data_IF_979141243834
#
_entry.id   IF_979141243834
#
_cell.length_a   1.000
_cell.length_b   1.000
_cell.length_c   1.000
_cell.angle_alpha   90.00
_cell.angle_beta   90.00
_cell.angle_gamma   90.00
#
_symmetry.space_group_name_H-M   'P 1'
#
loop_
_entity.id
_entity.type
_entity.pdbx_description
1 polymer ?
#
# COMPACT_ATOMS: atom_id res chain seq x y z
N UNK A 1 -16.69 16.36 2.67
CA UNK A 1 -14.75 16.04 2.92
C UNK A 1 -14.47 14.83 2.33
N UNK A 2 -13.84 14.22 1.85
CA UNK A 2 -13.66 12.48 1.08
C UNK A 2 -13.12 11.96 2.45
N UNK A 3 -12.47 10.80 1.99
CA UNK A 3 -12.50 9.68 3.55
C UNK A 3 -10.83 10.44 3.64
N UNK A 4 -10.02 10.13 2.19
CA UNK A 4 -8.90 10.78 2.44
C UNK A 4 -8.40 11.98 3.08
N UNK A 5 -9.18 13.08 2.70
CA UNK A 5 -9.02 14.74 3.50
C UNK A 5 -8.92 14.55 5.27
N UNK A 6 -9.84 13.53 5.44
CA UNK A 6 -10.00 12.98 7.31
C UNK A 6 -8.74 13.05 7.73
N UNK A 7 -8.35 11.60 6.97
CA UNK A 7 -6.92 10.56 7.25
C UNK A 7 -5.75 11.89 7.11
N UNK A 8 -5.98 13.04 5.94
CA UNK A 8 -4.64 14.02 5.89
C UNK A 8 -5.04 14.92 7.15
N UNK A 9 -5.89 15.30 7.55
CA UNK A 9 -5.71 16.45 8.69
C UNK A 9 -5.21 15.39 9.89
N UNK A 10 -5.92 14.14 9.92
CA UNK A 10 -5.43 13.30 11.31
C UNK A 10 -3.72 12.70 11.32
N UNK A 11 -3.60 12.82 9.65
CA UNK A 11 -1.75 12.57 10.02
C UNK A 11 -1.04 13.59 10.15
N UNK A 12 -1.81 15.35 10.31
CA UNK A 12 -0.90 16.20 10.55
C UNK A 12 -0.67 16.52 11.80
N UNK A 13 -1.55 15.77 12.74
CA UNK A 13 -1.17 15.65 13.68
C UNK A 13 0.00 14.91 14.60
N UNK A 14 0.01 14.24 13.72
CA UNK A 14 1.96 13.59 13.91
C UNK A 14 3.00 14.13 13.25
N UNK A 15 4.23 13.86 14.12
CA UNK A 15 5.63 14.60 13.32
C UNK A 15 5.91 13.80 12.42
N UNK A 16 6.43 14.35 11.10
CA UNK A 16 7.43 13.72 10.33
C UNK A 16 6.05 13.89 9.10
N UNK A 17 6.27 13.14 8.06
CA UNK A 17 5.46 13.17 6.62
C UNK A 17 3.81 12.45 6.86
N UNK A 18 3.09 13.35 6.67
CA UNK A 18 1.73 12.66 6.59
C UNK A 18 1.73 11.65 5.34
N UNK A 19 2.14 11.84 4.06
CA UNK A 19 1.85 11.02 3.06
C UNK A 19 2.10 9.59 3.45
N UNK A 20 3.64 9.78 4.17
CA UNK A 20 4.37 8.64 4.32
C UNK A 20 3.74 7.83 5.73
N UNK A 21 3.45 8.34 6.73
CA UNK A 21 2.39 7.77 7.93
C UNK A 21 1.19 7.47 7.07
N UNK A 22 0.66 7.83 6.11
CA UNK A 22 -0.37 7.36 5.86
C UNK A 22 -0.84 6.02 4.85
N UNK A 23 0.68 6.06 4.02
CA UNK A 23 1.06 5.06 3.46
C UNK A 23 1.31 3.67 4.27
N UNK A 24 2.18 3.81 5.38
CA UNK A 24 2.49 2.56 5.93
C UNK A 24 0.94 1.98 6.75
N UNK A 25 0.41 3.12 7.38
CA UNK A 25 -1.20 2.86 7.64
C UNK A 25 -2.00 1.64 6.74
N UNK A 26 -2.04 2.52 5.41
CA UNK A 26 -2.53 1.44 4.28
C UNK A 26 -1.82 0.25 4.32
N UNK A 27 -0.53 0.07 3.67
CA UNK A 27 -0.21 -0.91 3.67
C UNK A 27 -0.33 -2.06 4.54
N UNK A 28 -0.11 -1.60 5.70
CA UNK A 28 -0.41 -2.54 7.57
C UNK A 28 -1.77 -3.10 7.52
N UNK A 29 -3.00 -1.87 6.64
CA UNK A 29 -4.10 -2.18 6.92
C UNK A 29 -5.12 -3.32 5.85
N UNK A 30 -3.91 -2.99 4.66
CA UNK A 30 -3.98 -3.57 3.60
C UNK A 30 -3.90 -5.03 3.43
N UNK A 31 -2.80 -5.43 4.54
CA UNK A 31 -1.80 -6.82 4.52
C UNK A 31 -3.21 -7.27 5.74
N UNK A 32 -3.54 -6.78 6.43
CA UNK A 32 -4.49 -7.26 8.08
C UNK A 32 -5.81 -7.92 7.45
N UNK A 33 -6.24 -7.03 6.54
CA UNK A 33 -7.51 -7.50 5.71
C UNK A 33 -7.20 -8.90 4.65
N UNK A 34 -5.99 -8.73 4.10
CA UNK A 34 -5.37 -10.36 2.96
C UNK A 34 -5.82 -11.09 4.43
N UNK A 35 -4.90 -11.21 5.66
CA UNK A 35 -4.84 -12.13 6.26
C UNK A 35 -6.08 -12.57 6.93
N UNK A 36 -6.85 -11.56 7.42
CA UNK A 36 -8.32 -11.89 8.31
C UNK A 36 -9.24 -12.49 7.15
N UNK A 37 -9.71 -11.75 6.00
CA UNK A 37 -10.74 -12.16 5.38
C UNK A 37 -10.46 -12.54 3.72
N UNK A 38 -9.46 -12.64 3.32
CA UNK A 38 -9.02 -12.86 2.00
C UNK A 38 -8.55 -13.34 1.20
N UNK A 39 -7.89 -14.84 2.21
CA UNK A 39 -6.86 -15.51 1.79
C UNK A 39 -7.68 -16.54 0.89
N UNK A 40 -8.82 -17.13 1.01
CA UNK A 40 -9.72 -17.52 0.12
C UNK A 40 -10.85 -16.58 -0.99
N UNK A 41 -9.89 -15.52 -1.01
CA UNK A 41 -11.19 -14.40 -1.81
C UNK A 41 -10.56 -14.84 -3.59
N UNK A 42 -11.72 -14.90 -4.44
CA UNK A 42 -11.16 -15.27 -5.60
C UNK A 42 -10.49 -14.06 -6.19
N UNK A 43 -11.00 -13.19 -5.80
CA UNK A 43 -10.19 -11.59 -6.84
C UNK A 43 -8.89 -11.28 -5.81
N UNK A 44 -8.68 -11.89 -4.84
CA UNK A 44 -7.57 -11.29 -3.76
C UNK A 44 -6.07 -12.62 -4.54
N UNK A 45 -6.84 -13.92 -4.76
CA UNK A 45 -6.22 -14.80 -5.65
C UNK A 45 -5.91 -15.24 -6.68
N UNK A 46 -6.09 -13.76 -7.64
CA UNK A 46 -6.20 -14.00 -8.67
C UNK A 46 -5.30 -12.63 -9.07
N UNK A 47 -5.08 -11.88 -7.86
CA UNK A 47 -4.15 -10.89 -8.07
C UNK A 47 -2.91 -11.33 -7.73
N UNK A 48 -3.10 -12.42 -6.68
CA UNK A 48 -1.57 -13.49 -6.26
C UNK A 48 -1.34 -13.76 -7.42
N UNK A 49 -1.98 -14.38 -8.28
CA UNK A 49 -1.91 -15.18 -9.48
C UNK A 49 -0.81 -14.58 -10.50
N UNK A 50 -1.20 -13.57 -10.67
CA UNK A 50 -0.82 -12.40 -11.86
C UNK A 50 0.57 -11.87 -11.46
N UNK A 51 0.62 -11.62 -10.33
CA UNK A 51 1.64 -11.24 -9.84
C UNK A 51 2.61 -12.13 -9.17
N UNK A 52 2.58 -13.85 -9.37
CA UNK A 52 3.00 -15.00 -8.92
C UNK A 52 3.63 -14.69 -7.67
N UNK A 53 3.21 -13.44 -6.60
CA UNK A 53 3.21 -13.24 -5.44
C UNK A 53 3.71 -12.04 -4.80
N UNK A 54 4.29 -11.68 -3.69
CA UNK A 54 5.08 -10.80 -3.43
C UNK A 54 6.50 -9.98 -3.34
N UNK A 55 7.11 -9.08 -3.98
CA UNK A 55 8.37 -9.00 -3.80
C UNK A 55 9.13 -9.28 -2.17
N UNK A 56 10.31 -9.09 -2.28
CA UNK A 56 11.21 -9.32 -0.99
C UNK A 56 10.31 -8.54 0.41
N UNK A 57 10.23 -7.14 0.08
CA UNK A 57 10.05 -6.63 1.06
C UNK A 57 8.54 -6.52 1.71
N UNK A 58 7.57 -7.06 0.55
CA UNK A 58 6.20 -7.11 0.71
C UNK A 58 6.16 -8.61 1.52
N UNK A 59 6.52 -9.35 1.13
CA UNK A 59 6.75 -11.16 1.42
C UNK A 59 6.94 -10.85 3.37
N UNK A 60 7.86 -10.10 3.69
CA UNK A 60 8.27 -9.80 4.69
C UNK A 60 7.45 -9.30 5.87
N UNK A 61 7.31 -7.93 4.90
CA UNK A 61 5.91 -7.11 5.70
C UNK A 61 4.88 -8.21 6.05
N UNK A 62 5.06 -8.88 5.05
CA UNK A 62 3.09 -9.88 5.86
C UNK A 62 3.58 -10.89 6.51
N UNK A 63 4.92 -11.36 6.70
CA UNK A 63 5.16 -12.17 7.74
C UNK A 63 4.83 -11.59 9.27
N UNK A 64 6.01 -10.58 9.59
CA UNK A 64 6.01 -9.35 10.45
C UNK A 64 4.40 -9.18 11.17
N UNK A 65 3.52 -8.94 10.24
CA UNK A 65 2.23 -8.55 10.28
C UNK A 65 1.28 -9.67 10.99
N UNK A 66 1.51 -11.23 9.80
CA UNK A 66 0.67 -11.99 10.13
C UNK A 66 1.36 -12.74 11.88
N UNK A 67 2.56 -12.68 12.41
CA UNK A 67 2.94 -12.61 13.70
C UNK A 67 2.53 -11.51 14.49
N UNK A 68 2.44 -10.87 14.18
CA UNK A 68 2.13 -9.32 15.36
C UNK A 68 0.74 -9.48 15.88
N UNK A 69 -0.39 -10.52 15.74
CA UNK A 69 -1.66 -10.81 16.24
C UNK A 69 -2.01 -12.26 15.63
N UNK A 70 -2.17 -12.99 17.04
CA UNK A 70 -2.81 -14.13 17.23
C UNK A 70 -3.81 -14.80 16.02
N UNK A 71 -4.58 -13.72 15.81
CA UNK A 71 -5.88 -13.91 15.09
C UNK A 71 -5.75 -13.95 13.55
N UNK A 72 -4.34 -13.64 12.95
CA UNK A 72 -3.91 -13.49 11.66
C UNK A 72 -3.45 -14.98 11.72
N UNK A 73 -2.02 -15.30 12.48
CA UNK A 73 -1.12 -16.31 12.62
C UNK A 73 -0.80 -16.60 11.39
N UNK A 74 0.14 -18.05 11.10
CA UNK A 74 0.96 -18.08 10.08
C UNK A 74 0.17 -19.02 8.95
N UNK A 75 -1.38 -19.45 8.85
CA UNK A 75 -1.69 -20.15 8.18
C UNK A 75 -2.12 -19.64 7.04
N UNK A 76 -2.73 -18.21 6.75
CA UNK A 76 -2.91 -17.21 6.09
C UNK A 76 -1.87 -17.23 4.83
N UNK A 77 -0.63 -17.16 5.32
CA UNK A 77 0.48 -16.87 4.96
C UNK A 77 1.04 -18.22 3.54
N UNK A 78 0.60 -19.24 5.02
CA UNK A 78 1.30 -20.44 4.49
C UNK A 78 0.08 -21.08 2.84
N UNK A 79 -0.94 -20.87 3.20
CA UNK A 79 -2.49 -20.67 1.73
C UNK A 79 -1.54 -19.79 0.70
N UNK A 80 -1.16 -19.06 1.19
CA UNK A 80 -1.04 -18.17 0.14
C UNK A 80 0.24 -18.51 -0.69
N UNK A 81 1.63 -18.68 -0.15
CA UNK A 81 2.28 -19.64 -0.69
C UNK A 81 2.81 -20.61 -1.07
N UNK A 82 1.62 -21.05 -0.87
CA UNK A 82 1.37 -22.94 -1.22
C UNK A 82 0.61 -22.64 -2.65
N UNK A 83 -0.14 -22.00 -2.80
CA UNK A 83 -0.83 -21.92 -3.72
C UNK A 83 0.20 -20.73 -5.24
N UNK A 84 0.92 -19.69 -4.62
CA UNK A 84 1.62 -19.34 -5.39
C UNK A 84 3.27 -20.26 -5.97
N UNK A 85 3.57 -21.60 -5.07
CA UNK A 85 4.36 -22.35 -5.74
C UNK A 85 3.80 -23.45 -6.51
N UNK A 86 2.30 -23.16 -6.34
CA UNK A 86 1.61 -24.54 -6.90
C UNK A 86 1.47 -24.26 -8.79
N UNK A 87 1.27 -22.72 -8.72
CA UNK A 87 1.41 -21.98 -10.05
C UNK A 87 3.03 -22.20 -10.65
N UNK A 88 3.86 -21.71 -9.97
CA UNK A 88 5.33 -22.02 -10.40
C UNK A 88 5.62 -23.20 -10.75
N UNK A 89 5.27 -24.01 -9.89
CA UNK A 89 5.91 -25.90 -10.62
C UNK A 89 4.88 -26.08 -11.61
N UNK A 90 3.49 -25.73 -11.67
CA UNK A 90 2.92 -26.14 -12.54
C UNK A 90 3.81 -25.46 -13.82
N UNK A 91 3.65 -23.98 -14.16
CA UNK A 91 4.61 -23.50 -15.33
C UNK A 91 6.12 -24.42 -15.56
N UNK A 92 6.91 -24.36 -14.70
CA UNK A 92 7.97 -25.23 -15.19
C UNK A 92 7.71 -26.36 -15.68
N UNK A 93 6.79 -27.39 -15.10
CA UNK A 93 6.45 -28.32 -15.98
C UNK A 93 5.92 -28.68 -17.03
N UNK A 94 5.00 -27.37 -17.36
CA UNK A 94 4.68 -27.02 -19.22
C UNK A 94 5.64 -26.77 -19.76
N UNK A 95 6.98 -26.30 -19.31
CA UNK A 95 7.31 -25.54 -20.20
C UNK A 95 7.09 -23.94 -20.32
N UNK A 96 6.23 -23.95 -19.58
CA UNK A 96 6.01 -21.91 -19.97
C UNK A 96 7.23 -21.04 -19.15
N UNK A 97 7.22 -19.81 -20.27
CA UNK A 97 7.84 -18.97 -19.69
C UNK A 97 7.35 -18.31 -18.71
N UNK A 98 7.21 -18.07 -17.48
CA UNK A 98 6.76 -17.94 -16.57
C UNK A 98 7.33 -16.47 -16.16
N UNK A 99 6.52 -15.36 -16.14
CA UNK A 99 5.96 -14.20 -16.38
C UNK A 99 5.81 -13.36 -14.60
N UNK A 100 6.88 -12.76 -14.00
CA UNK A 100 6.00 -12.57 -12.95
C UNK A 100 5.80 -10.71 -12.91
N UNK A 101 4.73 -10.49 -12.87
CA UNK A 101 3.85 -9.09 -13.37
C UNK A 101 4.24 -8.30 -11.55
N UNK A 102 4.17 -6.85 -11.67
CA UNK A 102 4.31 -6.26 -10.61
C UNK A 102 3.77 -6.75 -9.37
N UNK A 103 4.42 -6.74 -7.96
CA UNK A 103 4.36 -7.27 -6.62
C UNK A 103 2.51 -6.44 -6.26
N UNK A 104 1.84 -7.47 -6.23
CA UNK A 104 0.30 -7.27 -5.64
C UNK A 104 0.31 -5.92 -4.65
N UNK A 105 1.00 -5.81 -3.48
CA UNK A 105 0.96 -4.88 -2.30
C UNK A 105 1.66 -3.52 -2.56
N UNK A 106 2.88 -3.99 -4.07
CA UNK A 106 3.38 -2.56 -4.60
C UNK A 106 2.62 -1.69 -5.17
N UNK A 107 1.93 -2.25 -6.29
CA UNK A 107 0.61 -1.72 -6.82
C UNK A 107 -0.31 -0.81 -6.23
N UNK A 108 -1.03 -1.55 -5.13
CA UNK A 108 -1.76 -0.90 -4.31
C UNK A 108 -1.24 0.27 -3.48
N UNK A 109 -0.13 -0.01 -3.31
CA UNK A 109 0.82 1.39 -2.07
C UNK A 109 0.94 2.71 -2.93
N UNK A 110 1.21 2.34 -4.62
CA UNK A 110 1.57 2.93 -5.24
C UNK A 110 0.34 4.33 -5.88
N UNK A 111 -0.88 2.68 -5.89
CA UNK A 111 -2.28 3.55 -6.34
C UNK A 111 -2.37 4.61 -5.37
N UNK A 112 -2.36 4.29 -3.68
CA UNK A 112 -2.73 5.00 -3.33
C UNK A 112 -2.04 6.30 -2.78
N UNK A 113 -0.49 6.14 -3.01
CA UNK A 113 0.47 7.53 -2.86
C UNK A 113 -0.12 8.37 -3.73
N UNK A 114 -0.75 7.94 -5.23
CA UNK A 114 -0.85 9.00 -5.77
C UNK A 114 -2.41 9.60 -5.22
N UNK A 115 -3.42 8.60 -5.34
CA UNK A 115 -4.57 9.39 -4.65
C UNK A 115 -4.36 10.44 -3.56
N UNK A 116 -3.47 9.91 -2.61
CA UNK A 116 -3.42 10.73 -1.21
C UNK A 116 -2.28 12.48 -2.06
N UNK A 117 -1.66 12.22 -2.63
CA UNK A 117 -0.64 13.11 -2.79
C UNK A 117 -1.68 14.23 -3.73
N UNK A 118 -2.17 13.60 -4.60
CA UNK A 118 -3.53 14.33 -5.88
C UNK A 118 -4.44 15.26 -4.16
N UNK A 119 -4.82 14.27 -3.92
CA UNK A 119 -5.81 14.87 -2.69
C UNK A 119 -5.11 16.30 -1.73
N UNK A 120 -3.88 15.85 -1.59
CA UNK A 120 -2.92 16.77 -0.64
C UNK A 120 -2.96 18.33 -1.64
N UNK A 121 -2.59 17.89 -2.86
CA UNK A 121 -2.52 19.25 -4.21
C UNK A 121 -3.74 20.13 -4.18
N UNK A 122 -4.65 19.48 -4.21
CA UNK A 122 -5.85 19.98 -4.42
C UNK A 122 -6.69 20.46 -2.87
N UNK A 123 -6.57 20.29 -2.20
CA UNK A 123 -6.73 20.63 -1.05
C UNK A 123 -6.29 21.36 0.11
N UNK A 124 -4.73 21.86 -0.66
CA UNK A 124 -3.96 22.44 0.03
C UNK A 124 -4.53 23.77 0.70
N UNK A 125 -4.83 24.63 0.10
CA UNK A 125 -5.78 25.81 0.86
C UNK A 125 -6.27 25.18 2.15
N UNK A 126 -6.81 24.39 2.06
CA UNK A 126 -7.93 23.55 3.06
C UNK A 126 -7.14 22.91 4.70
N UNK A 127 -5.41 22.43 4.06
CA UNK A 127 -5.06 21.91 4.96
C UNK A 127 -3.71 22.65 5.59
N UNK A 128 -2.97 24.04 5.27
CA UNK A 128 -2.55 25.00 5.51
C UNK A 128 -2.10 25.00 6.57
N UNK A 129 -3.19 25.78 7.14
CA UNK A 129 -3.22 25.85 8.31
C UNK A 129 -2.93 25.17 9.47
N UNK A 130 -3.61 24.05 9.63
CA UNK A 130 -3.46 23.00 10.00
C UNK A 130 -1.76 22.20 9.71
N UNK A 131 -1.22 22.18 8.45
CA UNK A 131 0.10 22.35 8.33
C UNK A 131 1.01 23.13 9.00
N UNK A 132 0.70 24.08 9.07
CA UNK A 132 1.72 25.43 9.27
C UNK A 132 1.50 25.16 11.18
N UNK A 133 0.78 25.02 11.89
CA UNK A 133 0.49 24.48 13.01
C UNK A 133 1.14 23.39 13.98
N UNK A 134 1.28 22.20 13.01
CA UNK A 134 1.50 21.02 13.71
C UNK A 134 3.33 20.66 13.42
N UNK A 135 3.36 19.63 13.66
CA UNK A 135 5.28 19.01 13.67
C UNK A 135 5.04 18.32 12.70
N UNK A 136 4.15 18.09 11.36
CA UNK A 136 4.14 17.66 10.23
C UNK A 136 5.38 17.89 9.12
N UNK A 137 5.99 17.09 8.68
CA UNK A 137 7.19 17.63 7.52
C UNK A 137 6.89 17.01 6.41
N UNK A 138 6.95 17.73 5.59
CA UNK A 138 6.91 16.55 4.05
C UNK A 138 8.29 15.91 3.75
N UNK A 139 8.33 14.92 3.74
CA UNK A 139 10.21 14.19 3.11
C UNK A 139 9.99 14.93 1.88
N UNK A 140 11.16 15.13 1.47
CA UNK A 140 11.99 15.73 0.52
C UNK A 140 10.74 15.02 -1.25
N UNK A 141 10.55 14.03 -1.73
CA UNK A 141 9.83 13.13 -2.06
C UNK A 141 8.78 13.57 -2.00
N UNK A 142 7.82 13.50 -1.61
CA UNK A 142 6.47 14.07 -1.14
C UNK A 142 6.13 15.59 -1.43
N UNK A 143 7.04 16.18 -0.90
CA UNK A 143 6.86 17.58 -1.21
C UNK A 143 7.13 17.90 -2.92
N UNK A 144 8.52 17.17 -3.73
CA UNK A 144 8.21 17.26 -4.95
C UNK A 144 7.35 16.98 -5.54
N UNK A 145 6.72 15.78 -5.41
CA UNK A 145 5.15 15.32 -5.97
C UNK A 145 4.50 16.22 -5.59
N UNK A 146 3.95 16.83 -4.65
CA UNK A 146 3.22 17.95 -4.43
C UNK A 146 3.05 18.93 -4.90
N UNK A 147 4.25 19.44 -4.89
CA UNK A 147 4.81 20.73 -5.64
C UNK A 147 4.60 20.69 -6.94
N UNK A 148 4.59 19.38 -7.85
CA UNK A 148 4.66 19.12 -9.59
C UNK A 148 3.30 19.42 -10.00
N UNK A 149 2.75 18.86 -8.91
CA UNK A 149 1.28 18.69 -9.11
C UNK A 149 0.66 19.87 -9.11
N UNK A 150 0.98 20.95 -8.16
CA UNK A 150 0.79 22.79 -7.47
C UNK A 150 0.78 23.51 -8.90
N UNK A 151 2.09 23.20 -9.66
CA UNK A 151 2.69 23.43 -10.67
C UNK A 151 1.81 23.46 -12.42
N UNK A 152 0.96 22.13 -12.06
CA UNK A 152 0.25 21.86 -13.27
C UNK A 152 -1.46 22.51 -12.64
N UNK A 153 -1.72 22.77 -11.87
CA UNK A 153 -2.83 23.35 -11.58
C UNK A 153 -2.98 24.57 -11.71
N UNK A 154 -2.21 25.64 -11.38
CA UNK A 154 -1.74 26.61 -11.14
C UNK A 154 -1.87 27.53 -12.88
N UNK A 155 -1.36 26.62 -13.82
CA UNK A 155 -1.07 26.90 -15.33
C UNK A 155 -2.25 26.45 -16.07
#
# INVERSE_FOLDING_TARGET
MDIIGVYLKEALDRAGCPVCYLLDKYEKSSIETILYEHVNDPFVREKFAESLGLCPYHAWRLKEIAYSNPLYGGLGVAVIYEHMLSLYLKGLRNGEKIEEKECYLCKAVKEKERDIVETFAERLNELLEDYKNSEAVLCKRHYELIQSLLGKILL
#
